data_IF_284450948700
#
_entry.id   IF_284450948700
#
_cell.length_a   1.000
_cell.length_b   1.000
_cell.length_c   1.000
_cell.angle_alpha   90.00
_cell.angle_beta   90.00
_cell.angle_gamma   90.00
#
_symmetry.space_group_name_H-M   'P 1'
#
loop_
_entity.id
_entity.type
_entity.pdbx_description
1 polymer ?
#
# COMPACT_ATOMS: atom_id res chain seq x y z
N UNK A 1 -17.52 -17.69 -3.31
CA UNK A 1 -18.00 -17.58 -1.97
C UNK A 1 -17.49 -15.92 -1.52
N UNK A 2 -17.31 -15.17 -0.25
CA UNK A 2 -17.72 -13.65 -0.55
C UNK A 2 -16.06 -13.62 -0.03
N UNK A 3 -15.16 -12.66 -0.60
CA UNK A 3 -14.10 -12.46 0.31
C UNK A 3 -14.26 -10.91 1.51
N UNK A 4 -13.52 -11.33 2.73
CA UNK A 4 -14.20 -10.87 3.79
C UNK A 4 -13.80 -9.34 3.83
N UNK A 5 -14.11 -8.65 4.04
CA UNK A 5 -13.67 -7.15 4.28
C UNK A 5 -13.26 -7.57 5.92
N UNK A 6 -11.43 -7.45 5.58
CA UNK A 6 -11.00 -6.86 6.60
C UNK A 6 -9.84 -6.27 6.49
N UNK A 7 -9.82 -4.62 6.26
CA UNK A 7 -8.69 -3.69 5.69
C UNK A 7 -7.42 -3.82 6.84
N UNK A 8 -6.25 -4.05 6.54
CA UNK A 8 -4.96 -3.83 7.15
C UNK A 8 -4.06 -2.91 6.70
N UNK A 9 -3.93 -2.13 5.55
CA UNK A 9 -3.44 -1.57 5.03
C UNK A 9 -2.34 -2.27 4.46
N UNK A 10 -1.13 -1.65 3.20
CA UNK A 10 0.08 -2.72 2.82
C UNK A 10 0.62 -3.66 3.84
N UNK A 11 0.35 -4.72 3.73
CA UNK A 11 1.51 -5.77 4.42
C UNK A 11 2.60 -6.31 3.63
N UNK A 12 4.00 -6.32 4.06
CA UNK A 12 4.89 -6.48 3.14
C UNK A 12 4.97 -8.34 2.93
N UNK A 13 4.72 -8.50 1.65
CA UNK A 13 4.34 -10.09 1.13
C UNK A 13 6.14 -10.40 0.69
N UNK A 14 5.99 -11.81 1.42
CA UNK A 14 7.69 -12.43 1.41
C UNK A 14 7.62 -14.02 0.37
N UNK A 15 7.13 -13.68 -0.64
CA UNK A 15 7.57 -14.46 -1.78
C UNK A 15 9.04 -14.74 -2.08
N UNK A 16 9.49 -16.29 -2.20
CA UNK A 16 11.07 -16.84 -2.21
C UNK A 16 11.83 -16.19 -0.59
N UNK A 17 11.74 -15.82 0.03
CA UNK A 17 12.25 -15.91 1.36
C UNK A 17 13.54 -14.46 1.24
N UNK A 18 13.39 -13.67 0.88
CA UNK A 18 14.17 -12.18 0.20
C UNK A 18 13.70 -11.25 1.56
N UNK A 19 14.69 -11.17 2.37
CA UNK A 19 13.70 -9.90 3.56
C UNK A 19 14.04 -8.90 3.21
N UNK A 20 12.18 -8.50 3.87
CA UNK A 20 11.79 -7.00 3.29
C UNK A 20 12.58 -6.44 4.38
N UNK A 21 13.52 -4.81 3.90
CA UNK A 21 13.77 -4.14 4.65
C UNK A 21 13.50 -2.95 4.82
N UNK A 22 13.64 -2.23 6.09
CA UNK A 22 13.08 -1.03 6.21
C UNK A 22 13.86 -0.26 6.57
N UNK A 23 14.01 1.08 5.39
CA UNK A 23 14.57 2.09 6.02
C UNK A 23 14.20 3.21 6.72
N UNK A 24 14.82 4.06 7.56
CA UNK A 24 14.56 4.93 8.53
C UNK A 24 14.37 6.64 7.75
N UNK A 25 12.89 7.18 8.46
CA UNK A 25 12.68 8.62 7.06
C UNK A 25 12.27 9.67 8.54
N UNK A 26 12.95 10.85 8.43
CA UNK A 26 12.29 11.71 9.23
C UNK A 26 10.54 11.97 9.36
N UNK A 27 10.00 12.16 9.87
CA UNK A 27 8.74 11.86 10.20
C UNK A 27 8.35 13.31 10.39
N UNK A 28 7.20 13.95 9.64
CA UNK A 28 6.54 14.80 9.96
C UNK A 28 5.49 15.44 11.21
N UNK A 29 6.35 16.44 11.91
CA UNK A 29 5.43 16.42 13.12
C UNK A 29 3.97 16.90 13.11
N UNK A 30 3.15 15.74 14.10
CA UNK A 30 1.87 16.07 14.16
C UNK A 30 1.09 14.85 13.15
N UNK A 31 1.35 14.04 11.99
CA UNK A 31 1.30 13.37 11.42
C UNK A 31 1.23 11.92 12.66
N UNK A 32 0.09 11.25 12.09
CA UNK A 32 -0.20 9.99 12.54
C UNK A 32 -0.07 8.63 11.67
N UNK A 33 1.14 7.68 12.00
CA UNK A 33 1.75 7.01 10.74
C UNK A 33 1.05 5.53 11.11
N UNK A 34 0.30 4.93 10.85
CA UNK A 34 -0.45 3.24 10.87
C UNK A 34 0.64 2.75 10.04
N UNK A 35 1.17 1.02 10.85
CA UNK A 35 2.08 0.35 9.73
C UNK A 35 1.02 -0.28 8.60
N UNK A 36 1.45 -0.05 7.51
CA UNK A 36 0.68 -0.47 6.33
C UNK A 36 0.44 0.97 5.50
N UNK A 37 0.49 2.09 5.98
CA UNK A 37 0.13 3.21 5.56
C UNK A 37 0.98 3.68 4.19
N UNK A 38 0.85 3.74 3.12
CA UNK A 38 1.73 4.96 1.91
C UNK A 38 1.80 5.83 2.41
N UNK A 39 3.13 6.17 2.56
CA UNK A 39 3.96 7.16 3.01
C UNK A 39 4.38 7.83 1.45
N UNK A 40 4.44 9.07 1.95
CA UNK A 40 4.87 10.06 0.69
C UNK A 40 6.02 11.18 1.71
N UNK A 41 6.91 11.66 0.94
CA UNK A 41 7.92 12.74 0.96
C UNK A 41 6.81 14.28 1.18
N UNK A 42 7.67 14.80 2.03
CA UNK A 42 6.70 16.83 1.40
C UNK A 42 8.00 18.04 1.24
N UNK A 43 7.62 18.78 1.01
CA UNK A 43 8.72 19.41 0.00
C UNK A 43 9.95 19.72 1.36
N UNK A 44 9.54 19.92 2.78
CA UNK A 44 10.47 19.84 3.91
C UNK A 44 11.31 18.74 4.75
N UNK A 45 10.99 17.48 3.51
CA UNK A 45 11.93 16.46 3.67
C UNK A 45 11.86 15.05 4.20
N UNK A 46 10.39 15.46 5.19
CA UNK A 46 10.13 14.90 6.39
C UNK A 46 9.30 13.74 5.49
N UNK A 47 8.40 12.57 6.21
CA UNK A 47 7.80 11.97 5.11
C UNK A 47 6.31 11.96 6.23
N UNK A 48 5.20 11.69 5.48
CA UNK A 48 3.54 11.56 6.17
C UNK A 48 2.79 10.98 5.28
N UNK A 49 1.17 10.67 5.24
CA UNK A 49 0.79 9.96 4.95
C UNK A 49 0.05 10.24 3.83
N UNK A 50 0.24 8.85 2.97
CA UNK A 50 -0.17 9.09 1.20
C UNK A 50 -1.08 9.41 1.42
N UNK A 51 -2.22 10.22 0.72
CA UNK A 51 -3.62 9.78 0.41
C UNK A 51 -4.03 10.05 -1.21
N UNK A 52 -5.18 9.21 -1.15
CA UNK A 52 -5.87 9.16 -2.54
C UNK A 52 -5.50 10.37 -3.39
N UNK A 53 -5.48 10.21 -4.77
CA UNK A 53 -4.78 11.24 -5.84
C UNK A 53 -3.50 11.09 -5.49
N UNK A 54 -2.32 11.02 -5.46
CA UNK A 54 -1.20 11.02 -5.10
C UNK A 54 -0.51 10.87 -6.60
N UNK A 55 -0.08 11.47 -6.92
CA UNK A 55 1.12 11.56 -8.64
C UNK A 55 2.80 11.58 -8.23
N UNK A 56 2.71 11.94 -7.21
CA UNK A 56 4.56 11.62 -7.21
C UNK A 56 5.24 11.84 -5.88
N UNK A 57 6.07 11.16 -5.29
CA UNK A 57 6.61 11.55 -4.05
C UNK A 57 6.17 10.29 -3.20
N UNK A 58 6.18 9.35 -3.39
CA UNK A 58 5.56 8.15 -2.53
C UNK A 58 7.11 7.30 -2.29
N UNK A 59 6.99 7.68 -0.63
CA UNK A 59 8.51 6.85 -0.32
C UNK A 59 8.18 4.92 -0.10
N UNK A 60 7.49 4.74 -0.07
CA UNK A 60 7.23 3.41 0.78
C UNK A 60 6.01 3.04 1.41
N UNK A 61 5.67 2.07 1.81
CA UNK A 61 4.92 1.29 2.88
C UNK A 61 5.25 1.70 4.62
N UNK A 62 5.07 2.58 5.50
CA UNK A 62 5.21 2.59 6.77
C UNK A 62 5.13 1.04 7.54
N UNK A 63 6.45 0.58 8.35
CA UNK A 63 6.61 -0.36 8.85
C UNK A 63 5.96 -0.05 10.48
N UNK A 64 5.88 0.91 10.75
CA UNK A 64 6.09 0.80 12.53
C UNK A 64 4.60 2.02 12.32
N UNK A 65 3.99 2.04 14.13
CA UNK A 65 2.78 2.67 14.36
C UNK A 65 4.27 3.98 14.87
N UNK A 66 3.62 5.23 14.37
CA UNK A 66 3.87 6.76 15.09
C UNK A 66 3.43 7.79 15.74
N UNK A 67 2.42 7.72 16.32
CA UNK A 67 1.61 8.39 17.17
C UNK A 67 2.00 9.74 16.73
N UNK A 68 1.24 10.94 16.97
CA UNK A 68 1.31 12.23 16.48
C UNK A 68 2.31 13.37 17.41
N UNK A 69 2.75 12.60 18.15
CA UNK A 69 3.09 13.32 19.35
C UNK A 69 4.57 12.52 19.64
N UNK A 70 4.75 11.66 18.33
CA UNK A 70 5.77 10.94 18.57
C UNK A 70 7.33 12.08 17.05
N UNK A 71 8.00 12.24 17.53
CA UNK A 71 9.00 13.19 16.67
C UNK A 71 10.61 12.36 16.15
N UNK A 72 10.73 11.19 16.41
CA UNK A 72 11.59 9.96 16.11
C UNK A 72 11.38 9.36 14.76
N UNK A 73 12.40 9.32 13.74
CA UNK A 73 12.49 8.24 12.33
C UNK A 73 11.15 7.38 12.59
N UNK A 74 10.52 7.27 11.28
CA UNK A 74 9.79 5.75 11.18
C UNK A 74 10.49 5.03 9.91
N UNK A 75 10.24 3.58 10.25
CA UNK A 75 10.83 2.90 9.31
C UNK A 75 10.00 2.48 8.08
N UNK A 76 10.20 2.39 7.06
CA UNK A 76 9.52 2.28 5.79
C UNK A 76 10.08 1.53 4.97
N UNK A 77 9.35 0.50 3.99
CA UNK A 77 9.85 -0.42 2.90
C UNK A 77 9.67 0.41 2.20
N UNK A 78 11.15 0.90 1.53
CA UNK A 78 11.05 1.28 0.40
C UNK A 78 12.06 1.05 -0.79
N UNK A 79 12.27 -0.56 -0.52
CA UNK A 79 12.70 -1.15 -1.70
C UNK A 79 11.48 -1.36 -2.81
N UNK A 80 12.19 -1.27 -3.99
CA UNK A 80 11.24 -1.07 -5.21
C UNK A 80 10.83 -2.58 -5.68
N UNK A 81 11.60 -3.37 -5.37
CA UNK A 81 11.15 -5.40 -5.72
C UNK A 81 10.47 -5.27 -4.84
N UNK A 82 9.83 -4.85 -3.66
CA UNK A 82 9.19 -4.94 -2.64
C UNK A 82 7.65 -5.85 -3.12
N UNK A 83 7.19 -6.67 -2.15
CA UNK A 83 6.27 -6.75 -2.74
C UNK A 83 4.96 -6.95 -1.69
N UNK A 84 3.82 -6.36 -1.45
CA UNK A 84 2.73 -5.71 -0.70
C UNK A 84 1.35 -6.84 -1.01
N UNK A 85 0.72 -6.67 0.23
CA UNK A 85 -0.09 -7.33 0.09
C UNK A 85 -1.58 -6.28 0.07
N UNK A 86 -2.20 -5.93 -0.52
CA UNK A 86 -3.49 -4.79 -0.22
C UNK A 86 -4.84 -5.65 -0.60
N UNK A 87 -6.33 -4.83 0.04
CA UNK A 87 -7.22 -5.57 -0.07
C UNK A 87 -7.73 -3.94 -0.76
N UNK A 88 -9.08 -4.95 -1.66
CA UNK A 88 -9.67 -3.42 -2.57
C UNK A 88 -10.93 -3.05 -1.86
N UNK A 89 -10.75 -1.99 -1.76
CA UNK A 89 -11.80 -0.96 -1.43
C UNK A 89 -13.04 -1.61 -1.41
N UNK A 90 -13.89 -2.93 -2.67
CA UNK A 90 -14.99 -3.35 -2.44
C UNK A 90 -15.94 -2.34 -3.33
N UNK A 91 -15.45 -1.98 -3.70
CA UNK A 91 -16.18 -0.80 -4.68
C UNK A 91 -16.53 -0.95 -5.88
N UNK A 92 -15.19 -1.20 -6.74
CA UNK A 92 -15.24 -2.18 -8.16
C UNK A 92 -14.25 -3.93 -7.67
N UNK A 93 -14.91 -4.60 -8.57
CA UNK A 93 -14.67 -5.45 -9.05
C UNK A 93 -13.53 -6.12 -9.01
N UNK A 94 -11.92 -6.69 -8.45
CA UNK A 94 -10.78 -7.05 -9.39
C UNK A 94 -11.54 -8.72 -10.50
N UNK A 95 -10.53 -8.39 -11.54
CA UNK A 95 -10.66 -9.65 -12.58
C UNK A 95 -9.22 -9.80 -12.88
N UNK A 96 -8.67 -10.71 -13.13
CA UNK A 96 -7.43 -11.33 -13.56
C UNK A 96 -7.20 -10.50 -14.76
N UNK A 97 -7.85 -10.15 -15.41
CA UNK A 97 -7.43 -9.06 -16.61
C UNK A 97 -6.79 -7.87 -16.34
N UNK A 98 -6.94 -6.97 -15.09
CA UNK A 98 -6.00 -6.30 -14.50
C UNK A 98 -5.01 -6.67 -13.70
N UNK A 99 -4.60 -7.31 -14.07
CA UNK A 99 -3.04 -7.95 -13.54
C UNK A 99 -2.22 -6.97 -14.90
N UNK A 100 -1.16 -6.40 -14.66
CA UNK A 100 -0.29 -5.30 -15.02
C UNK A 100 -0.59 -3.85 -14.78
N UNK A 101 -1.73 -3.87 -14.54
CA UNK A 101 -2.64 -2.25 -14.55
C UNK A 101 -2.06 -2.02 -12.93
N UNK A 102 -2.24 -0.50 -12.63
CA UNK A 102 -1.61 0.52 -11.87
C UNK A 102 -2.81 1.43 -11.16
N UNK A 103 -2.69 1.54 -10.02
CA UNK A 103 -3.87 1.74 -9.28
C UNK A 103 -3.78 2.32 -8.36
N UNK A 104 -3.98 3.92 -7.83
CA UNK A 104 -4.32 4.34 -6.28
C UNK A 104 -4.47 3.72 -5.27
N UNK A 105 -4.10 4.59 -4.41
CA UNK A 105 -5.14 3.97 -2.75
C UNK A 105 -6.55 4.62 -2.34
N UNK A 106 -7.18 4.17 -1.73
CA UNK A 106 -8.10 4.13 -1.06
C UNK A 106 -7.99 4.73 0.02
N UNK A 107 -8.33 5.76 0.76
CA UNK A 107 -8.05 6.26 2.17
C UNK A 107 -9.46 5.38 2.85
N UNK A 108 -9.14 4.59 3.81
CA UNK A 108 -10.07 4.01 4.97
C UNK A 108 -10.17 4.50 6.74
N UNK A 109 -10.52 3.78 7.25
CA UNK A 109 -10.61 3.78 8.72
C UNK A 109 -9.79 3.41 8.76
N UNK A 110 -8.66 4.24 9.97
CA UNK A 110 -7.37 3.49 10.47
C UNK A 110 -8.10 2.30 11.84
N UNK A 111 -7.73 1.19 12.56
CA UNK A 111 -8.29 0.96 13.79
C UNK A 111 -7.34 1.64 14.83
N UNK A 112 -7.43 2.73 15.50
CA UNK A 112 -6.70 3.11 16.78
C UNK A 112 -6.28 2.27 17.76
N UNK A 113 -7.00 1.25 17.99
CA UNK A 113 -6.96 -0.35 18.71
C UNK A 113 -6.21 -0.69 18.95
N UNK A 114 -6.11 -1.32 17.66
CA UNK A 114 -5.09 -2.04 16.84
C UNK A 114 -4.09 -1.66 16.40
N UNK A 115 -3.87 -0.08 16.01
CA UNK A 115 -3.28 0.37 15.24
C UNK A 115 -2.65 0.41 14.06
N UNK A 116 -3.49 -0.55 13.07
CA UNK A 116 -3.81 -1.00 12.11
C UNK A 116 -4.32 -0.06 10.91
N UNK A 117 -3.37 -0.01 9.76
CA UNK A 117 -4.03 0.90 8.94
C UNK A 117 -4.92 0.50 8.33
N UNK A 118 -6.14 1.72 7.67
CA UNK A 118 -7.44 1.00 6.75
C UNK A 118 -7.46 1.44 5.41
N UNK A 119 -6.18 1.61 5.50
CA UNK A 119 -5.84 2.04 3.88
C UNK A 119 -5.97 1.02 2.53
N UNK A 120 -6.70 0.86 1.58
CA UNK A 120 -6.74 0.16 0.79
C UNK A 120 -7.12 -0.04 -1.10
N UNK A 121 -7.15 -0.26 -1.70
CA UNK A 121 -6.78 -0.19 -3.02
C UNK A 121 -7.78 -0.07 -4.02
N UNK A 122 -7.96 0.98 -4.27
CA UNK A 122 -9.03 1.80 -5.34
C UNK A 122 -9.22 0.98 -6.77
N UNK A 123 -10.23 -0.02 -6.80
CA UNK A 123 -10.30 -0.67 -8.20
C UNK A 123 -10.79 0.10 -9.10
N UNK A 124 -11.40 1.58 -9.01
CA UNK A 124 -11.65 2.44 -10.07
C UNK A 124 -10.86 2.84 -10.38
N UNK A 125 -9.54 3.28 -9.73
CA UNK A 125 -8.26 3.97 -10.41
C UNK A 125 -7.73 3.44 -11.41
N UNK A 126 -8.27 2.21 -11.52
CA UNK A 126 -7.18 0.75 -12.51
C UNK A 126 -6.79 1.67 -14.14
N UNK A 127 -5.99 1.85 -14.04
CA UNK A 127 -5.15 2.50 -15.52
C UNK A 127 -3.63 1.68 -15.57
N UNK A 128 -3.25 2.15 -16.97
CA UNK A 128 -2.23 2.24 -17.13
C UNK A 128 -1.30 3.19 -17.23
N UNK A 129 -1.58 4.66 -16.30
CA UNK A 129 -0.91 5.89 -16.11
C UNK A 129 -0.09 5.13 -15.29
N UNK A 130 1.74 5.76 -15.32
CA UNK A 130 2.66 5.26 -15.20
C UNK A 130 3.01 6.21 -13.23
N UNK A 131 2.33 7.04 -12.88
CA UNK A 131 2.35 8.14 -12.12
C UNK A 131 1.66 7.51 -10.91
N UNK A 132 0.68 6.13 -11.02
CA UNK A 132 -0.02 5.58 -9.86
C UNK A 132 0.72 4.64 -9.08
N UNK A 133 0.72 4.68 -7.37
CA UNK A 133 1.85 4.04 -6.57
C UNK A 133 1.45 3.00 -6.89
N UNK A 134 0.87 1.87 -7.30
CA UNK A 134 1.03 0.42 -7.30
C UNK A 134 0.67 -0.06 -8.56
N UNK A 135 1.54 -1.60 -9.12
CA UNK A 135 1.10 -2.47 -9.70
C UNK A 135 0.44 -3.72 -9.16
N UNK A 136 -0.78 -3.94 -10.05
CA UNK A 136 -1.43 -5.04 -9.63
C UNK A 136 -0.02 -5.98 -10.02
N UNK A 137 0.08 -7.29 -9.25
CA UNK A 137 0.78 -8.31 -9.53
C UNK A 137 -0.20 -9.64 -9.86
N UNK A 138 -1.20 -9.69 -9.05
CA UNK A 138 -1.84 -11.05 -9.12
C UNK A 138 -2.95 -11.08 -7.82
N UNK A 139 -3.63 -12.20 -7.61
CA UNK A 139 -4.32 -12.31 -6.55
C UNK A 139 -3.78 -12.95 -5.63
N UNK A 140 -3.83 -12.73 -4.49
CA UNK A 140 -3.23 -13.05 -3.08
C UNK A 140 -3.31 -14.32 -2.87
N UNK A 141 -2.85 -15.79 -2.36
CA UNK A 141 -3.06 -16.45 -1.91
C UNK A 141 -4.43 -16.02 -0.56
N UNK A 142 -5.02 -16.70 -0.30
CA UNK A 142 -5.87 -16.34 1.12
C UNK A 142 -4.89 -16.53 2.22
N UNK A 143 -4.97 -15.50 2.57
CA UNK A 143 -4.40 -15.43 4.39
C UNK A 143 -5.21 -16.71 5.81
N UNK A 144 -4.14 -17.54 6.59
CA UNK A 144 -4.80 -17.73 7.78
C UNK A 144 -5.71 -18.93 6.92
N UNK A 145 -5.45 -19.38 5.55
CA UNK A 145 -6.44 -20.60 5.46
C UNK A 145 -7.84 -20.37 5.24
N UNK A 146 -8.23 -18.79 4.64
CA UNK A 146 -9.59 -18.19 4.11
C UNK A 146 -9.07 -18.50 2.87
N UNK A 147 -10.38 -18.03 2.24
CA UNK A 147 -10.72 -18.45 0.75
C UNK A 147 -10.30 -16.94 0.17
N UNK A 148 -9.40 -16.67 -0.88
CA UNK A 148 -9.45 -15.29 -1.76
C UNK A 148 -9.50 -15.79 -2.87
N UNK A 149 -10.82 -15.03 -3.41
CA UNK A 149 -11.23 -14.83 -4.62
C UNK A 149 -11.09 -13.68 -5.49
N UNK A 150 -11.14 -13.77 -7.16
CA UNK A 150 -11.57 -12.34 -7.87
C UNK A 150 -12.77 -11.75 -7.37
N UNK A 151 -12.76 -10.59 -7.58
CA UNK A 151 -13.98 -9.94 -7.11
C UNK A 151 -14.12 -8.85 -6.00
N UNK A 152 -14.58 -8.52 -5.34
CA UNK A 152 -15.08 -7.17 -4.47
C UNK A 152 -14.14 -7.84 -3.14
N UNK A 153 -13.45 -6.72 -2.45
CA UNK A 153 -12.53 -6.94 -1.53
C UNK A 153 -11.63 -8.29 -1.34
N UNK A 154 -11.46 -8.79 -2.68
CA UNK A 154 -9.93 -9.23 -3.56
C UNK A 154 -8.68 -8.70 -2.48
N UNK A 155 -7.83 -9.66 -1.93
CA UNK A 155 -6.61 -9.68 -1.22
C UNK A 155 -5.52 -9.47 -2.56
N UNK A 156 -5.20 -8.98 -2.66
CA UNK A 156 -4.32 -8.67 -4.08
C UNK A 156 -2.69 -8.54 -3.45
N UNK A 157 -1.74 -8.91 -4.47
CA UNK A 157 -0.03 -8.52 -4.74
C UNK A 157 -0.15 -7.69 -5.13
N UNK A 158 0.27 -6.32 -4.84
CA UNK A 158 0.88 -5.71 -5.22
C UNK A 158 2.30 -5.30 -5.32
N UNK A 159 2.73 -4.14 -6.20
CA UNK A 159 4.26 -3.56 -6.69
C UNK A 159 4.20 -2.41 -5.96
N UNK A 160 5.26 -1.66 -5.73
CA UNK A 160 5.55 0.10 -5.74
C UNK A 160 5.68 -0.11 -7.07
N UNK A 161 5.02 1.13 -8.38
CA UNK A 161 5.62 1.69 -9.23
C UNK A 161 6.22 2.72 -9.39
N UNK A 162 5.20 4.02 -9.11
CA UNK A 162 6.20 5.17 -9.14
C UNK A 162 6.51 5.47 -7.26
N UNK A 163 7.64 5.35 -7.04
CA UNK A 163 8.21 5.71 -6.10
C UNK A 163 9.41 6.54 -6.08
N UNK A 164 10.24 7.03 -4.91
CA UNK A 164 11.35 8.16 -5.18
C UNK A 164 12.69 6.99 -5.69
N UNK A 165 12.82 5.75 -5.17
CA UNK A 165 13.58 4.76 -5.34
C UNK A 165 13.27 4.31 -6.88
N UNK A 166 12.13 3.71 -7.30
CA UNK A 166 11.74 3.21 -8.93
C UNK A 166 10.73 4.44 -9.59
N UNK A 167 11.48 4.70 -10.89
CA UNK A 167 10.57 5.36 -11.62
C UNK A 167 9.10 4.63 -12.38
N UNK A 168 8.41 5.27 -12.26
CA UNK A 168 6.72 4.44 -12.50
C UNK A 168 6.70 4.16 -13.75
N UNK A 169 6.15 3.14 -14.25
CA UNK A 169 6.23 1.98 -15.15
C UNK A 169 4.77 2.34 -15.93
N UNK A 170 4.47 2.15 -17.05
CA UNK A 170 3.34 1.93 -17.63
C UNK A 170 2.46 0.99 -17.68
N UNK A 171 1.02 0.82 -17.01
CA UNK A 171 0.64 -0.71 -16.91
C UNK A 171 0.44 -1.45 -18.29
N UNK A 172 0.79 -2.35 -18.16
CA UNK A 172 -0.23 -3.24 -19.52
C UNK A 172 -1.22 -4.02 -19.58
#
# INVERSE_FOLDING_TARGET
>A
MANTNDPRGFLPYKAGGKEVVAHYYAKTAGEVLYPGDLVKRVAAGTVQVAGAGIAAGIVGVCAAYSAAADTADVPVYDDPAGLFLGQCDGTTAYAVADNGQNVDVAAGTPDTSLRQSGMLIDMNTKNTTATLPFKIMGLAPGVNGGENAAGVNALLILKLNASESHPGSTGV
#
